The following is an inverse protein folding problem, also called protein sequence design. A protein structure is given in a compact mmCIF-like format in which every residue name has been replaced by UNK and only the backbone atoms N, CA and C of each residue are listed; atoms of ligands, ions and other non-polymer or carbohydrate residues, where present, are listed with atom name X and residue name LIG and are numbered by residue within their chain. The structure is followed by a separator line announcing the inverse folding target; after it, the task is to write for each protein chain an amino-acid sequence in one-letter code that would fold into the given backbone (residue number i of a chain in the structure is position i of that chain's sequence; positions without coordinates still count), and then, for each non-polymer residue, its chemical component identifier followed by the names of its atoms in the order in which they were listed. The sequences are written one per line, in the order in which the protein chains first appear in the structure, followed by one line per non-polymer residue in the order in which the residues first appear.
data_IF_768504168671
#
_entry.id   IF_768504168671
#
_cell.length_a   1.000
_cell.length_b   1.000
_cell.length_c   1.000
_cell.angle_alpha   90.00
_cell.angle_beta   90.00
_cell.angle_gamma   90.00
#
_symmetry.space_group_name_H-M   'P 1'
#
loop_
_entity.id
_entity.type
_entity.pdbx_description
1 polymer ?
#
# COMPACT_ATOMS: atom_id res chain seq x y z
N UNK A 1 -2.90 -0.39 -21.47
CA UNK A 1 -2.37 -0.83 -20.02
C UNK A 1 -2.75 -0.82 -18.64
N UNK A 2 -2.52 -1.79 -17.70
CA UNK A 2 -2.55 -1.83 -16.37
C UNK A 2 -1.30 -0.79 -15.69
N UNK A 3 -1.59 0.42 -15.14
CA UNK A 3 -0.42 0.92 -14.41
C UNK A 3 0.14 -0.06 -13.36
N UNK A 4 -1.10 -0.35 -12.60
CA UNK A 4 -0.74 -1.19 -11.48
C UNK A 4 -0.11 -2.59 -11.70
N UNK A 5 0.33 -3.24 -12.59
CA UNK A 5 1.15 -3.99 -13.11
C UNK A 5 2.30 -3.54 -13.57
N UNK A 6 2.02 -2.38 -14.72
CA UNK A 6 3.51 -2.36 -14.94
C UNK A 6 4.29 -1.91 -13.51
N UNK A 7 3.63 -0.82 -12.70
CA UNK A 7 4.87 -0.04 -11.66
C UNK A 7 5.22 -1.53 -10.99
N UNK A 8 4.13 -2.64 -10.67
CA UNK A 8 4.81 -4.03 -9.74
C UNK A 8 6.31 -4.60 -10.94
N UNK A 9 6.20 -4.61 -12.06
CA UNK A 9 7.47 -4.95 -12.78
C UNK A 9 8.29 -4.37 -12.36
N UNK A 10 8.30 -2.86 -12.13
CA UNK A 10 9.26 -2.12 -12.21
C UNK A 10 9.66 -2.39 -10.31
N UNK A 11 9.14 -2.24 -9.90
CA UNK A 11 9.00 -2.69 -8.34
C UNK A 11 10.08 -3.99 -8.05
N UNK A 12 9.84 -4.69 -8.67
CA UNK A 12 10.02 -6.39 -8.49
C UNK A 12 11.56 -6.53 -9.29
N UNK A 13 11.63 -5.71 -10.24
CA UNK A 13 12.81 -5.99 -11.34
C UNK A 13 12.30 -7.24 -11.91
N UNK A 14 10.79 -7.45 -12.26
CA UNK A 14 10.69 -8.77 -13.00
C UNK A 14 10.26 -8.48 -14.60
N UNK A 15 11.48 -9.12 -15.42
CA UNK A 15 11.52 -8.74 -17.09
C UNK A 15 12.16 -7.17 -17.38
N UNK A 16 12.04 -6.70 -16.19
CA UNK A 16 12.70 -5.10 -16.54
C UNK A 16 13.85 -4.96 -14.97
N UNK A 17 14.75 -3.70 -15.56
CA UNK A 17 15.84 -3.90 -14.64
C UNK A 17 14.59 -2.97 -13.51
N UNK A 18 14.94 -3.36 -11.95
CA UNK A 18 14.21 -2.72 -10.58
C UNK A 18 14.37 -1.07 -10.78
N UNK A 19 13.53 -0.38 -10.90
CA UNK A 19 13.64 1.14 -10.64
C UNK A 19 12.22 1.23 -10.17
N UNK A 20 12.90 1.85 -8.79
CA UNK A 20 11.79 2.11 -7.82
C UNK A 20 11.13 3.50 -7.20
N UNK A 21 11.90 4.49 -8.28
CA UNK A 21 11.40 5.55 -8.70
C UNK A 21 10.28 6.13 -9.57
N UNK A 22 10.86 5.36 -10.43
CA UNK A 22 9.35 4.67 -11.62
C UNK A 22 8.59 3.66 -11.54
N UNK A 23 8.40 2.85 -10.65
CA UNK A 23 7.69 1.89 -9.80
C UNK A 23 6.59 2.68 -8.93
N UNK A 24 7.01 3.76 -8.12
CA UNK A 24 6.42 4.62 -7.45
C UNK A 24 5.55 5.26 -7.78
N UNK A 25 6.10 6.15 -9.01
CA UNK A 25 5.18 7.23 -10.07
C UNK A 25 4.30 6.38 -10.53
N UNK A 26 4.68 5.84 -11.02
CA UNK A 26 3.39 5.21 -11.83
C UNK A 26 2.01 4.74 -10.60
N UNK A 27 2.38 4.06 -9.96
CA UNK A 27 1.14 3.70 -8.72
C UNK A 27 0.53 5.36 -7.94
N UNK A 28 1.33 6.19 -8.28
CA UNK A 28 1.23 7.38 -7.37
C UNK A 28 -0.22 8.41 -8.09
N UNK A 29 -0.76 7.54 -9.44
CA UNK A 29 -2.05 8.51 -10.31
C UNK A 29 -3.13 7.77 -9.89
N UNK A 30 -3.11 6.55 -10.09
CA UNK A 30 -4.40 5.51 -9.78
C UNK A 30 -4.16 5.68 -7.99
N UNK A 31 -3.39 5.71 -7.24
CA UNK A 31 -3.57 5.37 -5.93
C UNK A 31 -4.35 6.82 -5.55
N UNK A 32 -3.81 7.88 -5.69
CA UNK A 32 -4.78 9.27 -5.73
C UNK A 32 -6.16 9.22 -6.09
N UNK A 33 -6.40 8.67 -7.04
CA UNK A 33 -7.44 8.52 -7.86
C UNK A 33 -8.49 7.46 -6.96
N UNK A 34 -7.88 6.72 -6.07
CA UNK A 34 -8.88 6.27 -5.22
C UNK A 34 -8.92 4.41 -5.83
N UNK A 35 -8.36 3.88 -6.74
CA UNK A 35 -7.97 2.60 -7.30
C UNK A 35 -7.76 1.79 -6.39
N UNK A 36 -8.81 0.50 -5.82
CA UNK A 36 -7.82 -0.17 -4.75
C UNK A 36 -6.96 -1.25 -4.85
N UNK A 37 -6.78 -1.47 -6.35
CA UNK A 37 -5.71 -2.28 -6.68
C UNK A 37 -4.19 -1.49 -6.23
N UNK A 38 -4.44 -0.39 -6.79
CA UNK A 38 -2.85 0.53 -6.30
C UNK A 38 -2.90 1.07 -4.96
N UNK A 39 -3.64 1.46 -4.19
CA UNK A 39 -3.66 1.55 -3.25
C UNK A 39 -3.29 0.12 -2.37
N UNK A 40 -3.72 -1.00 -2.60
CA UNK A 40 -3.30 -2.23 -1.99
C UNK A 40 -1.86 -2.75 -1.82
N UNK A 41 -1.40 -1.71 -3.27
CA UNK A 41 0.12 -2.19 -3.72
C UNK A 41 1.48 -0.95 -2.73
N UNK A 42 0.41 -0.32 -2.71
CA UNK A 42 1.06 1.26 -1.79
C UNK A 42 1.43 0.60 -0.30
N UNK A 43 -0.07 0.22 0.45
CA UNK A 43 0.07 -0.56 1.53
C UNK A 43 1.05 -1.74 1.90
N UNK A 44 1.16 -2.34 1.02
CA UNK A 44 2.63 -3.52 0.41
C UNK A 44 3.83 -2.81 0.68
N UNK A 45 4.38 -2.12 -0.08
CA UNK A 45 5.15 -1.33 -0.12
C UNK A 45 5.74 -0.43 1.07
N UNK A 46 4.77 -0.13 2.24
CA UNK A 46 4.80 0.58 3.49
C UNK A 46 5.10 -0.33 4.53
N UNK A 47 4.24 -1.53 4.34
CA UNK A 47 4.46 -2.66 5.80
C UNK A 47 5.61 -3.50 5.02
N UNK A 48 6.31 -3.56 4.15
CA UNK A 48 7.40 -4.39 3.50
C UNK A 48 8.76 -3.83 3.87
N UNK A 49 8.48 -2.67 3.95
CA UNK A 49 9.85 -1.55 3.08
C UNK A 49 10.73 -1.69 2.23
N UNK A 50 9.26 -1.71 0.85
CA UNK A 50 10.13 -2.12 -0.61
C UNK A 50 9.60 -1.01 -0.89
N UNK A 51 10.77 -0.47 -1.91
CA UNK A 51 11.35 0.81 -2.46
C UNK A 51 11.08 2.51 -1.43
N UNK A 52 10.37 2.03 -0.22
CA UNK A 52 10.39 3.05 1.00
C UNK A 52 10.74 2.89 2.46
N UNK A 53 11.06 3.23 3.22
CA UNK A 53 11.04 3.00 4.33
C UNK A 53 9.78 2.41 4.65
N UNK A 54 10.12 1.19 5.84
CA UNK A 54 8.61 0.42 6.46
C UNK A 54 8.61 1.90 7.16
N UNK A 55 6.81 1.19 7.26
CA UNK A 55 5.83 2.76 8.11
C UNK A 55 4.74 1.99 8.22
N UNK A 56 4.51 1.53 8.97
CA UNK A 56 3.17 0.57 9.72
C UNK A 56 2.18 1.84 9.62
N UNK A 57 2.19 2.77 10.12
CA UNK A 57 0.94 3.57 10.48
C UNK A 57 0.43 4.17 8.94
N UNK A 58 1.31 4.25 7.90
CA UNK A 58 0.72 4.41 6.39
C UNK A 58 0.59 3.15 5.53
N UNK A 59 0.79 2.30 6.08
CA UNK A 59 0.65 1.11 5.05
C UNK A 59 -0.82 1.01 5.66
N UNK A 60 -1.07 1.28 6.89
CA UNK A 60 -2.54 0.76 7.45
C UNK A 60 -3.38 2.15 6.96
N UNK A 61 -3.03 2.90 6.57
CA UNK A 61 -3.71 4.40 5.82
C UNK A 61 -4.28 3.48 4.99
N UNK A 62 -3.18 3.24 3.65
CA UNK A 62 -3.27 2.73 2.53
C UNK A 62 -4.25 1.46 2.39
N UNK A 63 -4.41 0.29 3.16
CA UNK A 63 -4.98 -1.00 3.04
C UNK A 63 -6.50 0.02 3.69
N UNK A 64 -6.76 0.83 4.57
CA UNK A 64 -7.72 1.30 5.13
C UNK A 64 -8.72 1.89 3.69
N UNK A 65 -8.17 2.92 3.26
CA UNK A 65 -8.83 3.52 1.97
C UNK A 65 -9.30 2.78 0.98
N UNK A 66 -8.20 1.45 0.97
CA UNK A 66 -8.56 0.31 -0.14
C UNK A 66 -9.86 -0.81 0.00
N UNK A 67 -9.90 -0.94 1.48
CA UNK A 67 -10.88 -1.61 2.35
C UNK A 67 -12.19 -0.29 2.08
N UNK A 68 -12.78 0.45 2.19
CA UNK A 68 -13.63 1.50 1.94
C UNK A 68 -13.88 1.39 0.47
N UNK A 69 -12.93 1.49 -0.65
CA UNK A 69 -13.01 1.03 -2.13
C UNK A 69 -13.88 -0.10 -2.71
N UNK A 70 -14.00 -1.19 -1.60
CA UNK A 70 -13.67 -2.45 -1.83
C UNK A 70 -14.17 -3.35 -0.27
N UNK A 71 -15.39 -2.84 0.45
CA UNK A 71 -15.50 -3.43 1.58
C UNK A 71 -15.74 -4.85 1.94
N UNK A 72 -15.56 -5.54 1.18
CA UNK A 72 -15.83 -7.03 1.32
C UNK A 72 -14.47 -7.42 0.92
N UNK A 73 -13.48 -6.82 0.69
CA UNK A 73 -11.92 -7.64 0.51
C UNK A 73 -11.74 -8.27 1.43
N UNK A 74 -11.77 -9.39 1.92
CA UNK A 74 -11.24 -10.25 3.27
C UNK A 74 -9.59 -10.34 3.11
N UNK A 75 -8.75 -10.19 2.10
CA UNK A 75 -7.88 -10.07 2.15
C UNK A 75 -6.89 -8.98 2.93
N UNK A 76 -7.40 -7.77 2.34
CA UNK A 76 -7.48 -6.79 2.78
C UNK A 76 -7.67 -6.21 4.01
N UNK A 77 -8.55 -6.73 4.92
CA UNK A 77 -9.20 -7.32 6.00
C UNK A 77 -8.35 -8.20 7.16
N UNK A 78 -7.59 -8.91 6.95
CA UNK A 78 -6.47 -9.57 7.09
C UNK A 78 -5.13 -8.86 7.65
N UNK A 79 -4.93 -7.98 5.58
CA UNK A 79 -3.94 -7.14 6.04
C UNK A 79 -3.75 -6.25 7.54
N UNK A 80 -4.86 -5.55 7.23
CA UNK A 80 -5.09 -4.77 8.33
C UNK A 80 -5.03 -4.91 10.07
N UNK A 81 -5.48 -6.44 10.31
CA UNK A 81 -5.44 -7.30 11.62
C UNK A 81 -3.97 -7.64 11.71
N UNK A 82 -3.29 -7.62 10.82
CA UNK A 82 -1.52 -8.25 10.94
C UNK A 82 -0.79 -7.15 11.49
N UNK A 83 -1.49 -5.95 10.82
CA UNK A 83 -0.44 -4.96 10.74
C UNK A 83 -0.99 -4.10 12.29
N UNK A 84 -2.04 -4.14 12.70
CA UNK A 84 -3.09 -3.44 13.88
C UNK A 84 -1.66 -4.33 15.29
N UNK A 85 -1.79 -5.73 14.97
CA UNK A 85 -1.04 -6.20 15.80
C UNK A 85 0.46 -6.26 15.87
N UNK A 86 0.94 -5.87 14.53
CA UNK A 86 2.39 -5.42 14.73
C UNK A 86 2.84 -3.85 15.55
N UNK A 87 1.64 -3.23 15.19
CA UNK A 87 1.77 -1.60 15.87
C UNK A 87 1.85 -1.64 17.42
N UNK A 88 2.95 -0.41 17.64
CA UNK A 88 2.92 0.06 18.85
C UNK A 88 1.25 0.99 19.65
N UNK A 89 1.38 1.39 20.22
CA UNK A 89 0.36 1.91 20.53
C UNK A 89 0.29 3.17 20.04
N UNK A 90 1.36 3.89 20.16
CA UNK A 90 1.43 5.66 19.17
C UNK A 90 1.19 5.33 17.66
N UNK A 91 1.52 4.15 17.44
CA UNK A 91 1.68 3.87 16.05
C UNK A 91 0.31 3.88 15.41
N UNK A 92 -0.54 2.62 16.23
CA UNK A 92 -2.09 2.93 16.22
C UNK A 92 -3.22 4.37 16.09
N UNK A 93 -2.33 5.00 16.84
CA UNK A 93 -3.22 6.39 17.06
C UNK A 93 -2.82 6.79 15.88
N UNK A 94 -1.76 7.11 15.32
CA UNK A 94 -1.19 7.74 14.19
C UNK A 94 -2.18 7.23 13.34
N UNK A 95 -1.76 5.97 12.92
CA UNK A 95 -2.71 5.03 11.64
C UNK A 95 -4.49 5.32 11.68
N UNK A 96 -4.38 5.35 13.10
CA UNK A 96 -6.33 6.27 12.87
C UNK A 96 -6.37 7.14 12.48
N UNK A 97 -5.59 8.23 13.22
CA UNK A 97 -5.71 9.58 12.38
C UNK A 97 -5.34 9.83 10.64
N UNK A 98 -4.36 9.02 10.15
CA UNK A 98 -4.23 9.26 9.13
C UNK A 98 -5.36 8.52 7.85
N UNK A 99 -6.20 8.08 9.28
CA UNK A 99 -7.03 6.51 7.83
C UNK A 99 -8.39 7.67 8.01
N UNK A 100 -8.65 8.54 8.49
CA UNK A 100 -9.98 9.54 8.80
C UNK A 100 -10.02 10.30 7.33
#
# INVERSE_FOLDING_TARGET
MDPVAEAKKYITGNGVRQDCTRGLRLLKGPSDEGNPKAMIEMGALYSAGLCTPRDLPTAYRWFALALRKDPNNQSVQADLEKLWGEMTQPERQLAIRLSQ
#
